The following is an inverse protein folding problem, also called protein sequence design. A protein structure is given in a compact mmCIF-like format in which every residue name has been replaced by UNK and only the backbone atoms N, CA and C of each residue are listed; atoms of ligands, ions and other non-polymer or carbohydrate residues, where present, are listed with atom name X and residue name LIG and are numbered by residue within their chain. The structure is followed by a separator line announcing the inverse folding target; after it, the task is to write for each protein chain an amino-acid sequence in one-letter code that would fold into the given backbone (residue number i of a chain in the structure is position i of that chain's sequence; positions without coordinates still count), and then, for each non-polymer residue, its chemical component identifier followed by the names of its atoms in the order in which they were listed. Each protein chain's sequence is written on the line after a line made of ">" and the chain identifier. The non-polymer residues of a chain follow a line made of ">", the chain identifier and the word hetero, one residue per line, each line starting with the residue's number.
data_IF_845146265007
#
_entry.id   IF_845146265007
#
_cell.length_a   1.000
_cell.length_b   1.000
_cell.length_c   1.000
_cell.angle_alpha   90.00
_cell.angle_beta   90.00
_cell.angle_gamma   90.00
#
_symmetry.space_group_name_H-M   'P 1'
#
loop_
_entity.id
_entity.type
_entity.pdbx_description
1 polymer ?
#
# COMPACT_ATOMS: atom_id res chain seq x y z
N UNK A 1 13.20 1.81 -16.06
CA UNK A 1 12.45 1.07 -15.45
C UNK A 1 11.57 0.45 -16.48
N UNK A 2 11.28 -0.86 -16.81
CA UNK A 2 10.52 -1.98 -17.30
C UNK A 2 9.08 -1.28 -16.62
N UNK A 3 7.89 -0.89 -17.18
CA UNK A 3 6.70 -1.16 -16.98
C UNK A 3 5.71 -2.61 -17.05
N UNK A 4 5.24 -2.41 -15.95
CA UNK A 4 4.63 -4.20 -15.32
C UNK A 4 3.00 -3.70 -15.48
N UNK A 5 2.26 -4.30 -16.53
CA UNK A 5 0.92 -4.37 -16.21
C UNK A 5 0.59 -5.50 -15.18
N UNK A 6 -0.31 -4.72 -14.17
CA UNK A 6 -0.94 -5.32 -13.10
C UNK A 6 -1.93 -6.26 -13.61
N UNK A 7 -2.57 -7.12 -14.04
CA UNK A 7 -3.16 -7.82 -13.81
C UNK A 7 -4.43 -7.54 -12.69
N UNK A 8 -5.75 -7.64 -13.12
CA UNK A 8 -6.76 -7.55 -12.15
C UNK A 8 -6.80 -8.74 -11.06
N UNK A 9 -6.89 -9.17 -9.94
CA UNK A 9 -7.74 -10.73 -9.49
C UNK A 9 -9.18 -10.54 -10.26
N UNK A 10 -9.77 -11.83 -9.78
CA UNK A 10 -10.95 -12.59 -9.90
C UNK A 10 -12.51 -11.62 -9.36
N UNK A 11 -11.92 -10.59 -8.38
CA UNK A 11 -12.85 -9.35 -7.99
C UNK A 11 -12.89 -7.93 -9.23
N UNK A 12 -11.93 -8.04 -10.11
CA UNK A 12 -11.41 -6.85 -10.89
C UNK A 12 -10.48 -5.96 -10.55
N UNK A 13 -9.78 -6.21 -9.19
CA UNK A 13 -9.32 -5.26 -8.31
C UNK A 13 -7.70 -5.27 -8.94
N UNK A 14 -7.00 -4.11 -9.02
CA UNK A 14 -5.98 -3.85 -9.12
C UNK A 14 -4.87 -3.97 -8.02
N UNK A 15 -4.17 -4.85 -7.39
CA UNK A 15 -3.28 -4.60 -6.14
C UNK A 15 -2.25 -4.39 -6.00
N UNK A 16 -1.57 -2.25 -5.57
CA UNK A 16 -0.45 -1.99 -5.78
C UNK A 16 1.11 -3.15 -4.99
N UNK A 17 1.66 -3.01 -5.73
CA UNK A 17 2.96 -4.08 -5.17
C UNK A 17 4.16 -2.68 -4.19
N UNK A 18 3.88 -1.68 -4.81
CA UNK A 18 4.78 -1.14 -3.96
C UNK A 18 4.06 -0.23 -2.49
N UNK A 19 2.92 0.26 -2.65
CA UNK A 19 1.87 0.20 -1.78
C UNK A 19 1.08 -0.57 -1.28
N UNK A 20 1.31 -1.53 -0.63
CA UNK A 20 0.66 -2.47 -0.08
C UNK A 20 -0.96 -2.12 0.74
N UNK A 21 -1.80 -2.33 -0.04
CA UNK A 21 -3.32 -2.01 0.74
C UNK A 21 -3.57 -0.64 0.08
N UNK A 22 -2.82 -0.45 -1.69
CA UNK A 22 -3.94 0.28 -2.07
C UNK A 22 -4.74 -0.32 -3.52
N UNK A 23 -5.71 -0.80 -2.95
CA UNK A 23 -6.78 -1.39 -3.96
C UNK A 23 -7.84 -0.58 -4.32
N UNK A 24 -7.59 -0.84 -6.37
CA UNK A 24 -8.26 -0.43 -7.15
C UNK A 24 -8.78 -1.16 -7.87
N UNK A 25 -10.54 -1.00 -7.72
CA UNK A 25 -12.22 -1.95 -8.35
C UNK A 25 -11.44 -1.39 -10.09
N UNK A 26 -10.80 -2.07 -10.56
CA UNK A 26 -10.54 -1.48 -11.87
C UNK A 26 -12.52 -0.89 -13.31
N UNK A 27 -13.13 -1.87 -12.81
CA UNK A 27 -14.67 -2.19 -13.33
C UNK A 27 -15.46 -0.87 -12.54
N UNK A 28 -15.04 -0.53 -11.53
CA UNK A 28 -16.15 1.14 -10.31
C UNK A 28 -15.13 2.52 -11.10
N UNK A 29 -13.87 1.98 -11.10
CA UNK A 29 -13.01 3.41 -11.99
C UNK A 29 -13.55 3.82 -13.19
N UNK A 30 -14.00 2.64 -14.19
CA UNK A 30 -14.30 2.62 -15.52
C UNK A 30 -15.97 3.25 -15.49
N UNK A 31 -16.33 2.68 -14.54
CA UNK A 31 -18.31 3.05 -14.33
C UNK A 31 -18.36 4.60 -13.39
N UNK A 32 -16.73 5.18 -13.24
CA UNK A 32 -17.02 6.40 -12.44
C UNK A 32 -17.45 5.87 -10.58
N UNK A 33 -18.00 5.15 -10.62
CA UNK A 33 -18.38 4.97 -8.92
C UNK A 33 -17.44 4.81 -8.45
N UNK A 34 -17.25 6.05 -7.88
CA UNK A 34 -16.71 6.38 -6.67
C UNK A 34 -16.74 5.97 -5.19
N UNK A 35 -17.67 5.32 -4.87
CA UNK A 35 -18.36 4.56 -4.01
C UNK A 35 -17.82 3.61 -3.56
N UNK A 36 -17.80 2.73 -4.78
CA UNK A 36 -17.17 1.59 -4.82
C UNK A 36 -15.95 1.16 -4.99
N UNK A 37 -15.08 2.29 -5.75
CA UNK A 37 -13.71 2.67 -5.39
C UNK A 37 -13.23 2.67 -4.15
N UNK A 38 -13.64 3.90 -3.21
CA UNK A 38 -13.38 3.98 -1.93
C UNK A 38 -13.60 3.03 -0.89
N UNK A 39 -14.41 2.09 -1.01
CA UNK A 39 -14.80 1.02 -0.23
C UNK A 39 -14.11 -0.05 -0.59
N UNK A 40 -13.44 -0.32 -2.00
CA UNK A 40 -12.24 -1.29 -2.60
C UNK A 40 -10.86 -0.59 -1.61
N UNK A 41 -10.48 0.82 -1.17
CA UNK A 41 -9.66 1.38 -1.04
C UNK A 41 -9.64 1.12 0.53
N UNK A 42 -10.65 1.04 1.27
CA UNK A 42 -10.88 1.04 2.80
C UNK A 42 -10.84 -0.41 2.95
N UNK A 43 -10.92 -1.38 2.33
CA UNK A 43 -10.71 -2.81 2.07
C UNK A 43 -9.55 -2.98 2.26
N UNK A 44 -8.73 -2.81 1.35
CA UNK A 44 -7.41 -2.45 1.39
C UNK A 44 -6.21 -2.23 2.11
N UNK A 45 -6.91 -0.76 3.01
CA UNK A 45 -6.14 -0.35 4.06
C UNK A 45 -6.44 -1.09 5.35
N UNK A 46 -7.33 -1.80 5.32
CA UNK A 46 -7.80 -2.31 6.72
C UNK A 46 -7.23 -3.72 6.53
N UNK A 47 -6.86 -4.49 5.28
CA UNK A 47 -5.91 -5.82 5.25
C UNK A 47 -4.95 -5.60 5.51
N UNK A 48 -4.04 -7.24 6.26
CA UNK A 48 -3.07 -7.21 6.61
C UNK A 48 -1.34 -6.96 6.10
N UNK A 49 -1.72 -6.48 4.77
CA UNK A 49 -0.20 -6.03 3.85
C UNK A 49 -0.21 -4.75 4.47
N UNK A 50 -1.30 -4.19 4.57
CA UNK A 50 -0.81 -2.73 4.70
C UNK A 50 -0.58 -2.27 6.36
N UNK A 51 -0.84 -3.44 7.17
CA UNK A 51 -1.01 -3.19 8.65
C UNK A 51 1.01 -3.82 8.81
N UNK A 52 0.94 -4.79 7.98
CA UNK A 52 2.75 -5.06 7.87
C UNK A 52 3.72 -3.95 7.54
N UNK A 53 3.08 -3.22 6.34
CA UNK A 53 3.61 -2.27 5.71
C UNK A 53 4.01 -1.02 6.70
N UNK A 54 2.72 -0.92 6.94
CA UNK A 54 3.24 0.18 8.09
C UNK A 54 3.85 -0.34 9.65
N UNK A 55 4.14 -1.35 10.03
CA UNK A 55 4.97 -1.66 11.04
C UNK A 55 6.58 -1.61 9.98
N UNK A 56 7.13 -2.33 9.18
CA UNK A 56 7.54 -2.13 8.40
C UNK A 56 8.35 -0.61 8.36
N UNK A 57 7.46 0.47 8.03
CA UNK A 57 7.49 2.25 7.67
C UNK A 57 8.28 2.62 9.17
N UNK A 58 7.21 2.23 10.28
CA UNK A 58 7.80 2.26 11.51
C UNK A 58 9.21 1.77 12.08
N UNK A 59 9.20 0.62 11.78
CA UNK A 59 10.98 0.41 12.17
C UNK A 59 12.01 0.92 11.28
N UNK A 60 11.76 0.94 9.97
CA UNK A 60 12.87 1.90 9.72
C UNK A 60 12.82 3.38 9.51
N UNK A 61 12.01 3.93 10.11
CA UNK A 61 12.63 5.34 10.55
C UNK A 61 12.83 4.74 12.20
N UNK A 62 12.80 3.90 13.02
CA UNK A 62 13.17 3.83 14.16
C UNK A 62 15.01 3.11 13.77
N UNK A 63 15.46 3.05 13.76
CA UNK A 63 16.53 2.75 13.60
C UNK A 63 17.98 3.75 12.75
N UNK A 64 16.97 4.70 12.41
CA UNK A 64 17.85 5.99 12.00
C UNK A 64 18.16 6.99 13.14
N UNK A 65 16.75 6.99 14.01
CA UNK A 65 18.01 7.73 15.39
C UNK A 65 18.15 7.46 16.05
N UNK A 66 18.77 6.04 16.46
CA UNK A 66 20.15 5.20 17.04
C UNK A 66 21.36 5.50 16.77
N UNK A 67 21.61 5.73 15.16
CA UNK A 67 22.83 5.56 14.77
C UNK A 67 23.04 7.11 15.28
N UNK A 68 22.93 8.40 15.56
CA UNK A 68 23.21 9.65 16.11
C UNK A 68 23.51 9.95 17.69
N UNK A 69 23.92 8.79 18.45
CA UNK A 69 24.24 9.06 20.05
C UNK A 69 24.94 8.15 19.79
N UNK A 70 26.46 8.43 19.18
CA UNK A 70 27.57 7.74 19.90
C UNK A 70 28.36 9.33 20.21
N UNK A 71 28.68 9.48 21.59
CA UNK A 71 29.79 10.64 22.15
C UNK A 71 30.91 10.63 21.76
N UNK A 72 31.56 11.40 21.00
CA UNK A 72 32.76 11.45 21.09
C UNK A 72 33.57 11.72 22.42
N UNK A 73 34.21 10.67 22.93
CA UNK A 73 35.01 10.73 23.57
C UNK A 73 36.84 11.80 23.20
#
# INVERSE_FOLDING_TARGET
>A
GEYVSLVTDEEGIIRSQVFPGLWLAVSALLAEDMVKVMATLQAGLASKEHQEFCKLMRYAHATRTAVSRQPSA
#
